data_IF_610169916159
#
_entry.id   IF_610169916159
#
_cell.length_a   1.000
_cell.length_b   1.000
_cell.length_c   1.000
_cell.angle_alpha   90.00
_cell.angle_beta   90.00
_cell.angle_gamma   90.00
#
_symmetry.space_group_name_H-M   'P 1'
#
loop_
_entity.id
_entity.type
_entity.pdbx_description
1 polymer ?
#
# COMPACT_ATOMS: atom_id res chain seq x y z
N UNK A 1 0.87 -7.25 -14.75
CA UNK A 1 1.73 -6.35 -13.54
C UNK A 1 0.78 -5.10 -13.22
N UNK A 2 0.86 -4.86 -11.36
CA UNK A 2 -0.18 -3.78 -11.34
C UNK A 2 0.36 -2.69 -11.70
N UNK A 3 -0.56 -2.17 -12.05
CA UNK A 3 -0.57 -0.94 -12.44
C UNK A 3 -1.41 0.31 -11.15
N UNK A 4 -0.59 1.54 -10.77
CA UNK A 4 -0.74 1.97 -10.07
C UNK A 4 -1.07 3.23 -10.96
N UNK A 5 -1.98 4.44 -10.03
CA UNK A 5 -2.72 5.73 -10.63
C UNK A 5 -2.43 6.73 -9.78
N UNK A 6 -1.33 7.64 -10.64
CA UNK A 6 -1.46 9.06 -10.09
C UNK A 6 -2.55 9.90 -11.03
N UNK A 7 -2.27 11.46 -10.94
CA UNK A 7 -3.23 12.06 -11.41
C UNK A 7 -2.01 13.43 -12.03
N UNK A 8 -2.78 13.77 -12.94
CA UNK A 8 -2.02 14.91 -13.48
C UNK A 8 -3.31 16.16 -13.54
N UNK A 9 -2.60 17.27 -12.49
CA UNK A 9 -3.60 18.73 -13.04
C UNK A 9 -3.32 18.87 -14.06
N UNK A 10 -4.01 19.61 -14.88
CA UNK A 10 -4.42 20.36 -16.00
C UNK A 10 -5.38 21.38 -15.48
N UNK A 11 -4.66 22.38 -15.77
CA UNK A 11 -5.25 24.14 -16.48
C UNK A 11 -5.18 24.14 -17.31
N UNK A 12 -6.36 24.43 -18.02
CA UNK A 12 -6.36 24.99 -19.26
C UNK A 12 -7.05 26.62 -19.34
N UNK A 13 -6.21 27.80 -19.17
CA UNK A 13 -5.92 28.78 -19.45
C UNK A 13 -6.35 29.78 -20.86
N UNK A 14 -6.16 29.12 -21.88
CA UNK A 14 -6.78 29.44 -22.98
C UNK A 14 -8.35 28.92 -23.46
N UNK A 15 -8.27 30.11 -24.78
CA UNK A 15 -10.11 30.17 -25.02
C UNK A 15 -10.41 29.22 -26.01
N UNK A 16 -9.26 28.01 -26.82
CA UNK A 16 -9.28 26.83 -27.22
C UNK A 16 -9.76 26.19 -26.45
N UNK A 17 -10.48 24.50 -26.62
CA UNK A 17 -10.38 23.42 -26.13
C UNK A 17 -9.54 22.67 -26.45
N UNK A 18 -8.65 21.70 -25.53
CA UNK A 18 -7.30 21.00 -25.64
C UNK A 18 -8.03 19.38 -25.34
N UNK A 19 -7.98 18.66 -26.68
CA UNK A 19 -8.27 17.46 -26.09
C UNK A 19 -6.66 16.71 -26.29
N UNK A 20 -7.16 16.17 -25.20
CA UNK A 20 -5.97 14.58 -24.87
C UNK A 20 -6.29 13.12 -25.27
N UNK A 21 -5.20 12.96 -26.16
CA UNK A 21 -5.26 11.83 -27.07
C UNK A 21 -5.09 10.43 -25.67
N UNK A 22 -3.76 11.30 -25.39
CA UNK A 22 -3.04 10.10 -24.90
C UNK A 22 -2.09 10.48 -23.86
N UNK A 23 -1.92 9.75 -22.51
CA UNK A 23 -0.52 10.37 -21.72
C UNK A 23 -0.26 9.38 -20.99
N UNK A 24 1.33 9.35 -20.84
CA UNK A 24 1.79 8.40 -20.54
C UNK A 24 3.23 9.44 -19.23
N UNK A 25 3.74 8.62 -18.35
CA UNK A 25 4.85 9.16 -17.22
C UNK A 25 5.70 8.43 -18.06
N UNK A 26 6.38 8.91 -18.09
CA UNK A 26 8.30 8.44 -18.44
C UNK A 26 9.19 8.63 -16.95
N UNK A 27 10.17 7.89 -16.84
CA UNK A 27 10.74 7.84 -15.56
C UNK A 27 11.86 6.75 -15.54
N UNK A 28 13.03 7.06 -15.30
CA UNK A 28 14.27 5.81 -15.04
C UNK A 28 13.72 5.13 -13.18
N UNK A 29 12.91 6.30 -12.41
CA UNK A 29 12.63 6.01 -11.29
C UNK A 29 11.45 4.55 -11.07
N UNK A 30 10.86 4.41 -12.63
CA UNK A 30 10.01 2.96 -12.14
C UNK A 30 10.09 2.76 -13.69
N UNK A 31 9.19 1.26 -14.04
CA UNK A 31 8.85 0.54 -15.07
C UNK A 31 8.19 1.34 -16.19
N UNK A 32 8.39 1.38 -17.18
CA UNK A 32 7.90 2.39 -18.64
C UNK A 32 6.57 1.45 -18.57
N UNK A 33 5.58 1.79 -18.49
CA UNK A 33 3.91 1.71 -19.26
C UNK A 33 3.85 2.07 -20.28
N UNK A 34 2.99 1.53 -21.09
CA UNK A 34 2.12 1.97 -22.38
C UNK A 34 1.76 3.38 -22.08
N UNK A 35 1.10 4.41 -22.76
CA UNK A 35 0.67 5.08 -22.69
C UNK A 35 -0.86 4.93 -22.77
N UNK A 36 -1.80 6.06 -21.65
CA UNK A 36 -3.23 5.25 -21.11
C UNK A 36 -4.08 6.59 -22.30
N UNK A 37 -4.95 5.95 -22.94
CA UNK A 37 -5.60 7.09 -23.61
C UNK A 37 -6.67 7.86 -22.89
N UNK A 38 -7.08 8.97 -22.91
CA UNK A 38 -8.06 9.93 -22.44
C UNK A 38 -9.13 10.04 -22.90
N UNK A 39 -9.04 10.36 -24.47
CA UNK A 39 -10.03 11.25 -25.21
C UNK A 39 -11.11 11.89 -24.86
N UNK A 40 -10.23 13.01 -23.83
CA UNK A 40 -11.13 13.77 -23.10
C UNK A 40 -11.28 15.35 -23.76
N UNK A 41 -12.08 15.74 -24.20
CA UNK A 41 -11.80 17.42 -24.35
C UNK A 41 -11.78 17.96 -22.81
N UNK A 42 -11.09 19.14 -22.93
CA UNK A 42 -11.15 19.89 -21.44
C UNK A 42 -11.23 21.43 -22.57
N UNK A 43 -12.10 21.84 -22.47
CA UNK A 43 -12.37 23.52 -22.38
C UNK A 43 -11.39 23.91 -21.38
N UNK A 44 -11.92 25.27 -21.48
CA UNK A 44 -11.16 26.17 -20.40
C UNK A 44 -11.63 25.87 -18.77
N UNK A 45 -10.74 25.57 -18.00
CA UNK A 45 -10.79 25.05 -16.88
C UNK A 45 -9.82 25.46 -15.74
N UNK A 46 -10.40 25.18 -14.59
CA UNK A 46 -9.08 26.08 -13.71
C UNK A 46 -7.79 25.08 -13.19
N UNK A 47 -8.84 23.39 -13.21
CA UNK A 47 -8.21 22.35 -13.21
C UNK A 47 -9.29 21.25 -13.43
N UNK A 48 -8.55 20.40 -14.28
CA UNK A 48 -9.19 19.05 -14.17
C UNK A 48 -7.93 17.91 -14.16
N UNK A 49 -8.31 16.77 -13.21
CA UNK A 49 -7.07 15.35 -12.28
C UNK A 49 -7.47 14.75 -13.41
N UNK A 50 -6.16 14.38 -14.30
CA UNK A 50 -6.33 13.45 -14.94
C UNK A 50 -5.92 12.20 -14.61
N UNK A 51 -6.22 10.87 -14.38
CA UNK A 51 -5.65 9.74 -14.08
C UNK A 51 -4.68 9.46 -14.85
N UNK A 52 -3.60 8.98 -14.83
CA UNK A 52 -2.01 8.28 -15.18
C UNK A 52 -1.96 7.02 -14.37
N UNK A 53 -1.37 6.01 -15.82
CA UNK A 53 -0.64 4.85 -14.93
C UNK A 53 1.05 5.11 -14.66
N UNK A 54 1.44 4.43 -14.23
CA UNK A 54 2.74 4.62 -13.71
C UNK A 54 2.75 2.93 -13.46
N UNK A 55 4.20 2.42 -13.83
CA UNK A 55 5.23 1.03 -13.71
C UNK A 55 5.32 0.63 -11.95
N UNK A 56 5.49 0.10 -11.73
CA UNK A 56 6.36 -0.56 -9.96
C UNK A 56 7.58 0.78 -10.13
N UNK A 57 7.77 0.91 -8.82
CA UNK A 57 9.35 1.23 -8.44
C UNK A 57 10.55 0.63 -9.22
N UNK A 58 11.75 1.08 -9.15
CA UNK A 58 12.94 0.61 -9.57
C UNK A 58 13.53 0.68 -8.63
N UNK A 59 13.72 -0.49 -7.88
CA UNK A 59 14.00 -0.36 -6.05
C UNK A 59 15.66 -0.98 -5.97
N UNK A 60 16.25 -0.78 -5.44
CA UNK A 60 17.23 -1.72 -4.95
C UNK A 60 17.25 -2.76 -3.92
N UNK A 61 17.71 -3.86 -3.40
CA UNK A 61 17.19 -4.91 -2.62
C UNK A 61 17.65 -4.24 -0.93
N UNK A 62 18.41 -2.99 -0.90
CA UNK A 62 19.03 -2.37 0.75
C UNK A 62 19.17 -1.67 0.41
N UNK A 63 18.93 -0.32 -0.18
CA UNK A 63 18.68 1.02 -0.10
C UNK A 63 17.62 1.48 -1.11
N UNK A 64 17.05 2.50 -0.42
CA UNK A 64 16.12 3.23 -1.81
C UNK A 64 16.78 4.24 -2.27
N UNK A 65 16.95 4.32 -3.74
CA UNK A 65 17.25 5.06 -4.74
C UNK A 65 16.69 6.66 -4.36
N UNK A 66 17.41 7.44 -4.90
CA UNK A 66 16.91 9.14 -5.19
C UNK A 66 16.19 9.05 -6.41
N UNK A 67 14.92 9.69 -6.08
CA UNK A 67 14.16 10.26 -7.48
C UNK A 67 14.63 10.18 -8.35
N UNK A 68 14.30 10.19 -9.78
CA UNK A 68 15.08 10.59 -10.97
C UNK A 68 14.24 11.38 -11.67
N UNK A 69 14.21 12.38 -12.47
CA UNK A 69 13.05 13.37 -12.85
C UNK A 69 12.00 12.73 -13.92
N UNK A 70 11.28 13.23 -13.93
CA UNK A 70 10.16 12.57 -14.82
C UNK A 70 9.52 13.36 -15.92
N UNK A 71 9.45 13.20 -17.08
CA UNK A 71 7.77 13.67 -17.94
C UNK A 71 6.90 13.00 -18.16
N UNK A 72 5.80 13.95 -17.55
CA UNK A 72 4.49 13.39 -18.37
C UNK A 72 4.54 14.25 -19.81
N UNK A 73 4.39 12.77 -20.98
CA UNK A 73 4.41 13.13 -22.09
C UNK A 73 2.88 12.80 -22.46
N UNK A 74 2.62 14.35 -23.52
CA UNK A 74 0.98 14.17 -23.79
C UNK A 74 0.52 14.39 -24.97
N UNK A 75 -0.46 13.22 -25.75
CA UNK A 75 -0.49 13.85 -27.08
C UNK A 75 -1.95 14.27 -27.13
N UNK A 76 -1.67 15.35 -27.66
CA UNK A 76 -2.49 16.85 -27.43
C UNK A 76 -3.10 17.65 -29.03
N UNK A 77 -4.24 17.70 -29.16
CA UNK A 77 -4.86 18.82 -30.28
C UNK A 77 -5.41 20.13 -29.16
N UNK A 78 -5.23 21.20 -29.84
CA UNK A 78 -5.48 22.76 -29.79
C UNK A 78 -7.04 23.03 -30.70
N UNK A 79 -8.22 23.15 -30.06
CA UNK A 79 -9.47 23.37 -31.45
C UNK A 79 -8.95 22.03 -32.59
N UNK A 80 -8.80 22.95 -34.07
CA UNK A 80 -9.18 21.87 -34.89
C UNK A 80 -7.41 21.34 -35.50
N UNK A 81 -6.75 22.08 -34.52
CA UNK A 81 -5.13 21.41 -35.09
C UNK A 81 -5.06 20.11 -35.06
N UNK A 82 -3.97 19.73 -35.54
CA UNK A 82 -3.66 18.25 -35.59
C UNK A 82 -2.45 18.61 -33.82
N UNK A 83 -3.32 16.67 -33.58
CA UNK A 83 -2.55 16.11 -32.36
C UNK A 83 -0.67 15.92 -32.56
N UNK A 84 -0.24 17.00 -31.50
CA UNK A 84 0.92 16.89 -31.17
C UNK A 84 1.41 16.34 -29.69
N UNK A 85 2.63 15.53 -29.66
CA UNK A 85 3.04 15.54 -28.46
C UNK A 85 3.68 16.76 -27.96
N UNK A 86 3.56 16.74 -26.73
CA UNK A 86 3.74 17.84 -25.25
C UNK A 86 4.91 16.99 -24.22
N UNK A 87 5.43 17.57 -23.62
CA UNK A 87 6.62 17.07 -22.92
C UNK A 87 6.40 18.42 -21.65
N UNK A 88 6.18 17.71 -20.50
CA UNK A 88 5.81 18.51 -19.11
C UNK A 88 6.86 17.92 -17.90
N UNK A 89 8.30 18.80 -18.12
CA UNK A 89 8.76 17.82 -17.35
C UNK A 89 8.56 18.07 -15.84
N UNK A 90 8.96 17.21 -15.04
CA UNK A 90 8.64 16.81 -13.34
C UNK A 90 10.33 16.66 -12.58
N UNK A 91 10.58 18.47 -11.90
CA UNK A 91 12.03 17.87 -11.61
C UNK A 91 12.02 16.57 -10.56
N UNK A 92 13.43 15.96 -10.16
CA UNK A 92 13.53 15.12 -9.33
C UNK A 92 13.24 15.29 -7.60
N UNK A 93 13.42 16.72 -7.43
CA UNK A 93 13.05 17.32 -5.97
C UNK A 93 11.15 17.59 -6.21
N UNK A 94 10.48 16.84 -6.79
CA UNK A 94 9.13 16.95 -6.74
C UNK A 94 8.98 16.10 -5.63
N UNK A 95 7.76 16.30 -4.47
CA UNK A 95 7.86 15.53 -3.55
C UNK A 95 6.86 14.36 -3.49
N UNK A 96 6.19 14.17 -4.51
CA UNK A 96 5.25 13.31 -4.77
C UNK A 96 6.30 12.26 -5.85
N UNK A 97 6.89 12.68 -6.57
CA UNK A 97 7.82 11.67 -7.24
C UNK A 97 8.93 11.05 -5.74
N UNK A 98 9.40 11.79 -4.86
CA UNK A 98 10.17 11.13 -4.03
C UNK A 98 9.31 10.28 -2.87
N UNK A 99 8.17 10.58 -2.92
CA UNK A 99 7.38 9.99 -1.94
C UNK A 99 6.93 8.82 -2.39
N UNK A 100 6.61 8.35 -3.82
CA UNK A 100 6.59 6.93 -4.73
C UNK A 100 7.78 6.27 -4.46
N UNK A 101 8.67 6.76 -5.18
CA UNK A 101 9.65 6.03 -4.82
C UNK A 101 10.57 5.48 -3.41
N UNK A 102 10.16 6.19 -2.38
CA UNK A 102 10.78 5.60 -1.05
C UNK A 102 9.41 4.69 -1.06
N UNK A 103 8.35 5.22 -1.12
CA UNK A 103 7.36 4.67 -0.41
C UNK A 103 7.19 2.98 -1.01
N UNK A 104 7.01 2.58 -2.21
CA UNK A 104 7.38 1.19 -3.01
C UNK A 104 8.93 0.25 -2.79
N UNK A 105 10.21 1.43 -2.71
CA UNK A 105 10.79 0.63 -2.49
C UNK A 105 11.31 0.48 -1.23
N UNK A 106 10.81 0.14 -0.32
CA UNK A 106 10.65 0.50 0.84
C UNK A 106 9.54 -0.54 1.48
N UNK A 107 8.81 -0.89 1.20
CA UNK A 107 7.33 -2.07 0.76
C UNK A 107 8.62 -2.98 0.48
N UNK A 108 8.88 -3.16 -0.79
CA UNK A 108 10.06 -3.86 -1.56
C UNK A 108 11.11 -4.59 -0.51
N UNK A 109 11.74 -3.92 -0.30
CA UNK A 109 12.92 -3.81 0.77
C UNK A 109 12.67 -5.03 1.93
N UNK A 110 11.20 -4.19 2.53
CA UNK A 110 10.58 -4.92 3.67
C UNK A 110 10.18 -6.36 3.56
N UNK A 111 9.62 -6.33 1.95
CA UNK A 111 9.09 -7.80 1.54
C UNK A 111 10.30 -9.37 1.36
N UNK A 112 11.41 -7.96 0.98
CA UNK A 112 12.84 -8.81 0.73
C UNK A 112 13.30 -9.42 1.70
N UNK A 113 13.41 -8.55 3.02
CA UNK A 113 13.86 -8.67 4.46
C UNK A 113 12.98 -9.84 5.27
N UNK A 114 12.05 -9.71 5.27
CA UNK A 114 11.17 -11.24 6.45
C UNK A 114 9.84 -11.43 5.62
N UNK A 115 9.69 -12.40 6.27
CA UNK A 115 7.73 -12.80 5.98
C UNK A 115 7.28 -12.68 7.68
N UNK A 116 5.78 -12.37 7.59
CA UNK A 116 5.10 -11.94 8.44
C UNK A 116 3.82 -13.00 8.47
N UNK A 117 3.57 -13.86 9.22
CA UNK A 117 2.45 -14.92 9.51
C UNK A 117 2.00 -15.33 10.89
N UNK A 118 0.28 -15.70 10.93
CA UNK A 118 -0.03 -15.81 12.02
C UNK A 118 0.04 -17.26 12.49
N UNK A 119 0.20 -17.91 13.35
CA UNK A 119 0.39 -18.85 13.63
C UNK A 119 -0.81 -19.50 13.82
N UNK A 120 -1.29 -20.78 13.93
CA UNK A 120 -2.32 -21.85 13.79
C UNK A 120 -3.33 -22.04 15.02
N UNK A 121 -2.18 -21.43 16.44
CA UNK A 121 -2.74 -21.79 17.55
C UNK A 121 -3.49 -20.54 17.96
N UNK A 122 -4.61 -20.50 18.54
CA UNK A 122 -5.44 -19.31 19.04
C UNK A 122 -6.25 -19.90 20.25
N UNK A 123 -6.36 -19.52 20.92
CA UNK A 123 -7.36 -19.83 22.37
C UNK A 123 -8.03 -18.23 22.72
N UNK A 124 -9.31 -18.51 23.51
CA UNK A 124 -9.88 -17.76 23.86
C UNK A 124 -9.52 -17.42 24.94
N UNK A 125 -9.38 -16.06 25.59
CA UNK A 125 -8.50 -15.22 26.32
C UNK A 125 -10.31 -14.15 26.90
N UNK A 126 -10.82 -14.91 27.27
CA UNK A 126 -11.96 -13.97 28.16
C UNK A 126 -13.48 -13.96 26.45
N UNK A 127 -13.51 -12.41 26.36
CA UNK A 127 -13.85 -12.03 25.34
C UNK A 127 -12.83 -11.20 23.94
N UNK A 128 -12.01 -12.02 24.23
CA UNK A 128 -10.47 -12.28 23.52
C UNK A 128 -10.62 -13.81 22.54
N UNK A 129 -9.22 -13.47 21.34
CA UNK A 129 -8.63 -14.48 20.83
C UNK A 129 -7.49 -14.12 21.32
N UNK A 130 -6.44 -14.73 21.40
CA UNK A 130 -5.44 -14.91 21.97
C UNK A 130 -4.31 -15.69 21.30
N UNK A 131 -3.38 -15.27 20.45
CA UNK A 131 -2.30 -15.79 19.19
C UNK A 131 -1.16 -15.50 19.26
N UNK A 132 -0.67 -15.40 17.76
CA UNK A 132 0.80 -15.04 17.75
C UNK A 132 1.25 -15.22 16.64
N UNK A 133 1.35 -13.80 16.10
CA UNK A 133 2.32 -13.60 14.83
C UNK A 133 4.05 -13.83 14.91
N UNK A 134 4.14 -14.44 13.73
CA UNK A 134 5.87 -15.11 13.62
C UNK A 134 6.56 -14.01 12.58
N UNK A 135 7.39 -13.45 13.24
CA UNK A 135 8.26 -12.22 11.68
C UNK A 135 9.50 -13.13 11.73
N UNK A 136 9.73 -13.55 10.29
CA UNK A 136 10.94 -14.66 10.20
C UNK A 136 12.15 -13.59 9.13
N UNK A 137 13.11 -13.86 9.71
CA UNK A 137 14.12 -13.43 8.71
C UNK A 137 14.05 -13.83 7.14
N UNK A 138 13.97 -13.24 6.34
CA UNK A 138 14.50 -13.90 4.57
C UNK A 138 15.90 -13.15 4.30
N UNK A 139 16.34 -12.18 4.90
CA UNK A 139 18.08 -11.75 4.12
C UNK A 139 18.05 -10.40 5.22
N UNK A 140 19.85 -10.68 4.68
CA UNK A 140 20.37 -9.42 5.79
C UNK A 140 20.44 -9.88 7.54
N UNK A 141 21.09 -8.92 7.86
CA UNK A 141 21.59 -9.65 9.12
C UNK A 141 21.33 -7.89 10.14
N UNK A 142 20.51 -6.91 9.66
CA UNK A 142 20.25 -5.88 10.16
C UNK A 142 19.14 -5.54 11.20
N UNK A 143 19.07 -5.60 12.56
CA UNK A 143 17.88 -5.25 13.29
C UNK A 143 16.61 -4.71 12.05
N UNK A 144 15.46 -5.26 12.30
CA UNK A 144 13.89 -5.28 11.59
C UNK A 144 12.98 -4.79 12.72
N UNK A 145 12.57 -3.75 12.65
CA UNK A 145 11.39 -2.99 13.89
C UNK A 145 10.14 -3.08 13.27
N UNK A 146 9.53 -4.15 14.28
CA UNK A 146 8.29 -4.23 13.77
C UNK A 146 7.56 -3.14 14.30
N UNK A 147 6.72 -1.51 14.21
CA UNK A 147 6.33 -0.78 14.44
C UNK A 147 4.79 -0.80 14.87
N UNK A 148 4.25 -1.22 14.37
CA UNK A 148 2.56 -1.35 14.30
C UNK A 148 1.98 -2.30 14.29
N UNK A 149 0.92 -2.83 14.71
CA UNK A 149 -0.38 -4.04 14.27
C UNK A 149 -1.22 -3.54 13.85
N UNK A 150 -1.95 -3.30 12.87
CA UNK A 150 -2.96 -3.00 12.16
C UNK A 150 -4.01 -3.73 12.05
N UNK A 151 -5.72 -3.62 12.79
CA UNK A 151 -6.60 -4.39 12.45
C UNK A 151 -7.30 -4.28 10.90
N UNK A 152 -8.82 -4.44 10.80
CA UNK A 152 -9.25 -4.36 9.42
C UNK A 152 -10.29 -3.87 10.38
N UNK A 153 -11.15 -3.45 9.39
CA UNK A 153 -13.04 -2.95 9.56
C UNK A 153 -13.74 -4.03 10.60
N UNK A 154 -13.26 -5.07 10.65
CA UNK A 154 -13.89 -6.31 11.11
C UNK A 154 -13.35 -6.88 12.51
N UNK A 155 -11.86 -6.63 12.37
CA UNK A 155 -11.48 -6.77 13.83
C UNK A 155 -9.79 -6.12 14.43
N UNK A 156 -10.18 -6.02 15.21
CA UNK A 156 -8.69 -4.77 15.72
C UNK A 156 -7.96 -6.00 16.33
N UNK A 157 -6.30 -5.80 16.20
CA UNK A 157 -5.19 -6.43 16.35
C UNK A 157 -4.37 -5.63 17.18
N UNK A 158 -4.17 -6.43 18.05
CA UNK A 158 -3.21 -5.78 19.36
C UNK A 158 -2.28 -6.51 19.56
N UNK A 159 -0.81 -6.12 20.09
CA UNK A 159 0.16 -7.02 20.33
C UNK A 159 -0.39 -7.37 22.22
N UNK A 160 -0.17 -8.32 23.04
CA UNK A 160 -0.09 -8.13 24.49
C UNK A 160 0.59 -7.38 25.35
N UNK A 161 1.82 -6.97 24.80
CA UNK A 161 2.42 -6.62 25.49
C UNK A 161 1.99 -4.90 25.84
N UNK A 162 0.98 -4.11 24.64
CA UNK A 162 0.31 -2.74 25.36
C UNK A 162 1.32 -2.15 24.16
N UNK A 163 2.67 -2.87 23.64
CA UNK A 163 3.40 -1.77 23.55
C UNK A 163 3.45 -1.03 21.76
N UNK A 164 3.71 -0.26 21.51
CA UNK A 164 3.31 0.17 20.21
C UNK A 164 4.65 1.29 19.60
N UNK A 165 5.74 1.29 18.43
CA UNK A 165 6.20 1.75 17.57
C UNK A 165 8.05 1.67 18.71
N UNK A 166 8.07 0.97 19.17
CA UNK A 166 8.37 -0.43 18.16
C UNK A 166 7.01 -1.42 18.87
N UNK A 167 6.31 -2.06 18.50
CA UNK A 167 5.71 -3.35 18.86
C UNK A 167 6.88 -3.89 19.40
N UNK A 168 7.68 -4.92 18.48
CA UNK A 168 9.10 -5.46 18.84
C UNK A 168 9.63 -5.16 17.75
N UNK A 169 11.00 -5.88 18.08
CA UNK A 169 12.37 -5.89 16.92
C UNK A 169 13.17 -7.48 17.01
N UNK A 170 12.84 -7.56 15.47
CA UNK A 170 13.87 -8.66 15.16
C UNK A 170 14.45 -8.63 14.94
N UNK A 171 16.10 -9.16 15.86
CA UNK A 171 17.48 -9.04 15.73
C UNK A 171 17.88 -10.38 15.44
N UNK A 172 17.36 -11.89 15.63
CA UNK A 172 17.46 -13.20 15.26
C UNK A 172 17.01 -13.21 13.76
N UNK A 173 16.93 -14.90 13.69
CA UNK A 173 15.90 -15.33 12.62
C UNK A 173 14.80 -15.28 12.50
N UNK A 174 14.00 -15.40 13.89
CA UNK A 174 12.72 -15.31 14.38
C UNK A 174 12.30 -14.27 15.29
N UNK A 175 10.94 -13.86 15.11
CA UNK A 175 10.48 -12.90 16.07
C UNK A 175 8.94 -13.50 16.81
N UNK A 176 8.64 -13.87 17.79
CA UNK A 176 7.10 -14.36 17.95
C UNK A 176 6.55 -13.13 18.49
N UNK A 177 5.70 -12.58 18.18
CA UNK A 177 4.72 -11.38 19.12
C UNK A 177 2.93 -11.90 19.36
N UNK A 178 2.77 -12.24 20.73
CA UNK A 178 1.96 -12.12 20.90
C UNK A 178 0.72 -11.14 20.78
N UNK A 179 -0.25 -11.63 20.50
CA UNK A 179 -1.38 -10.76 19.94
C UNK A 179 -3.08 -11.45 20.57
N UNK A 180 -4.04 -10.01 20.71
CA UNK A 180 -4.85 -9.96 20.76
C UNK A 180 -5.67 -9.63 19.38
N UNK A 181 -7.06 -10.85 19.20
CA UNK A 181 -7.57 -10.40 18.12
C UNK A 181 -9.12 -9.80 18.48
N UNK A 182 -9.86 -9.39 18.60
CA UNK A 182 -11.36 -8.36 19.00
C UNK A 182 -12.16 -8.18 18.10
N UNK A 183 -13.55 -8.78 17.31
CA UNK A 183 -14.17 -7.92 16.53
C UNK A 183 -14.62 -6.34 16.66
N UNK A 184 -14.34 -5.62 15.65
CA UNK A 184 -14.79 -4.39 16.00
C UNK A 184 -16.06 -4.00 15.50
N UNK A 185 -16.92 -5.08 14.67
CA UNK A 185 -18.12 -4.67 14.96
C UNK A 185 -18.95 -6.13 15.05
N UNK A 186 -20.33 -5.78 15.17
CA UNK A 186 -21.31 -7.12 15.34
C UNK A 186 -22.72 -7.28 14.47
N UNK A 187 -22.51 -6.73 13.68
CA UNK A 187 -23.29 -6.52 12.54
C UNK A 187 -22.83 -7.97 11.94
N UNK A 188 -23.78 -8.79 11.65
CA UNK A 188 -24.07 -9.93 10.69
C UNK A 188 -23.92 -9.70 9.33
N UNK A 189 -24.38 -8.45 8.92
CA UNK A 189 -23.94 -8.38 7.36
C UNK A 189 -22.70 -7.85 6.78
N UNK A 190 -22.39 -7.00 7.95
CA UNK A 190 -20.86 -6.68 7.88
C UNK A 190 -19.61 -7.65 7.35
N UNK A 191 -20.09 -9.29 7.94
CA UNK A 191 -19.53 -9.92 8.14
C UNK A 191 -19.54 -11.30 6.21
N UNK A 192 -21.03 -11.02 6.72
CA UNK A 192 -21.95 -11.80 5.00
C UNK A 192 -20.85 -11.63 3.54
N UNK A 193 -20.55 -10.21 3.41
CA UNK A 193 -20.20 -9.71 2.43
C UNK A 193 -19.17 -8.98 2.24
N UNK A 194 -18.24 -9.74 3.40
CA UNK A 194 -16.56 -8.98 3.62
C UNK A 194 -15.73 -9.93 2.56
N UNK A 195 -15.30 -8.95 2.03
CA UNK A 195 -13.99 -9.03 0.96
C UNK A 195 -12.66 -9.13 1.55
N UNK A 196 -12.77 -8.23 2.40
CA UNK A 196 -11.33 -7.60 2.91
C UNK A 196 -11.16 -8.14 4.44
N UNK A 197 -11.61 -8.36 5.30
CA UNK A 197 -11.88 -8.76 6.69
C UNK A 197 -10.70 -9.12 7.33
N UNK A 198 -9.92 -9.95 6.24
CA UNK A 198 -8.62 -10.60 6.78
C UNK A 198 -7.46 -10.07 6.62
N UNK A 199 -7.61 -8.89 6.22
CA UNK A 199 -6.15 -7.92 5.34
C UNK A 199 -5.70 -7.40 6.23
N UNK A 200 -4.70 -8.08 7.25
CA UNK A 200 -4.46 -7.28 8.28
C UNK A 200 -3.17 -6.82 7.49
N UNK A 201 -2.72 -5.39 8.52
CA UNK A 201 -1.52 -4.42 7.99
C UNK A 201 -0.50 -4.35 9.37
N UNK A 202 0.49 -5.58 8.62
CA UNK A 202 1.82 -5.21 9.75
C UNK A 202 2.68 -4.12 9.51
N UNK A 203 3.25 -2.82 10.27
CA UNK A 203 3.75 -1.82 10.16
C UNK A 203 5.35 -2.09 10.57
N UNK A 204 6.65 -1.90 9.79
CA UNK A 204 7.53 -2.22 10.01
C UNK A 204 8.93 -1.48 9.20
N UNK A 205 10.01 -1.54 9.91
CA UNK A 205 11.51 -0.85 9.64
C UNK A 205 12.54 -1.65 8.64
N UNK A 206 13.24 -1.88 8.03
CA UNK A 206 13.95 -2.90 7.61
C UNK A 206 15.39 -2.71 7.64
N UNK A 207 15.26 -0.95 7.73
CA UNK A 207 16.72 0.00 8.32
C UNK A 207 17.15 0.75 9.13
N UNK A 208 17.61 0.79 10.01
CA UNK A 208 17.89 2.10 11.49
C UNK A 208 17.68 3.26 10.76
N UNK A 209 16.69 3.75 11.51
CA UNK A 209 16.77 5.31 10.61
C UNK A 209 15.72 5.12 9.68
N UNK A 210 15.36 4.22 8.93
CA UNK A 210 14.75 4.03 7.51
C UNK A 210 12.61 4.42 8.04
N UNK A 211 12.60 4.52 6.85
CA UNK A 211 10.64 4.35 6.74
C UNK A 211 10.26 3.27 7.31
N UNK A 212 9.02 3.86 7.92
CA UNK A 212 7.92 2.92 8.44
C UNK A 212 6.73 2.06 6.72
N UNK A 213 6.71 0.86 6.64
CA UNK A 213 6.32 0.39 5.73
C UNK A 213 5.39 -0.87 6.05
N UNK A 214 4.14 -0.64 5.40
CA UNK A 214 2.67 -1.43 5.87
C UNK A 214 2.99 -2.57 4.61
N UNK A 215 3.08 -3.65 5.55
CA UNK A 215 2.73 -5.06 4.59
C UNK A 215 1.22 -5.83 4.87
N UNK A 216 0.51 -6.61 3.97
CA UNK A 216 -0.99 -7.36 4.42
C UNK A 216 -0.15 -8.42 4.63
N UNK A 217 -0.80 -8.89 5.77
CA UNK A 217 -0.87 -10.10 6.32
C UNK A 217 -2.05 -10.76 6.41
N UNK A 218 -2.21 -11.92 5.64
CA UNK A 218 -3.50 -12.72 5.93
C UNK A 218 -3.06 -13.80 6.86
N UNK A 219 -4.40 -14.02 7.50
CA UNK A 219 -4.59 -15.46 8.71
C UNK A 219 -4.35 -16.45 7.25
N UNK A 220 -4.28 -17.94 7.90
CA UNK A 220 -4.18 -18.91 7.09
C UNK A 220 -6.24 -19.16 7.31
N UNK A 221 -6.57 -19.84 6.29
CA UNK A 221 -7.95 -20.12 6.16
C UNK A 221 -8.56 -20.91 7.47
N UNK A 222 -7.65 -22.15 8.18
CA UNK A 222 -8.23 -22.30 8.90
C UNK A 222 -8.31 -21.26 10.46
N UNK A 223 -7.14 -20.16 10.07
CA UNK A 223 -7.83 -19.26 11.02
C UNK A 223 -8.70 -18.18 11.54
N UNK A 224 -8.88 -17.74 10.03
CA UNK A 224 -10.11 -16.99 9.74
C UNK A 224 -11.05 -17.41 10.10
N UNK A 225 -11.70 -18.59 10.14
CA UNK A 225 -12.53 -19.50 10.19
C UNK A 225 -12.77 -18.91 11.60
N UNK A 226 -11.72 -19.39 12.66
CA UNK A 226 -11.76 -19.61 14.09
C UNK A 226 -11.73 -18.14 14.81
N UNK A 227 -11.40 -16.81 13.92
CA UNK A 227 -11.58 -15.63 14.01
C UNK A 227 -13.19 -15.71 13.84
N UNK A 228 -13.96 -16.29 12.60
CA UNK A 228 -15.26 -16.12 12.19
C UNK A 228 -16.27 -16.85 14.04
N UNK A 229 -15.85 -17.95 13.68
CA UNK A 229 -16.59 -18.39 15.32
C UNK A 229 -16.74 -17.83 15.74
N UNK A 230 -15.55 -17.29 16.28
CA UNK A 230 -15.28 -16.48 17.90
C UNK A 230 -16.37 -15.38 17.62
N UNK A 231 -16.09 -14.40 16.22
CA UNK A 231 -16.83 -13.43 16.39
C UNK A 231 -18.42 -13.84 16.50
N UNK A 232 -18.92 -14.72 15.63
CA UNK A 232 -19.84 -15.25 15.64
C UNK A 232 -20.56 -15.38 17.51
N UNK A 233 -19.87 -16.12 17.93
CA UNK A 233 -20.43 -16.28 19.84
C UNK A 233 -20.10 -15.11 20.22
N UNK A 234 -18.97 -14.36 20.43
CA UNK A 234 -18.93 -12.95 21.09
C UNK A 234 -20.10 -12.05 20.79
N UNK A 235 -20.67 -12.03 19.54
CA UNK A 235 -21.29 -11.38 19.05
C UNK A 235 -22.87 -11.37 19.38
N UNK A 236 -23.42 -12.29 19.23
CA UNK A 236 -24.37 -13.40 19.86
C UNK A 236 -24.73 -13.27 18.16
N UNK A 237 -24.05 -13.46 16.83
CA UNK A 237 -24.73 -13.56 15.94
C UNK A 237 -25.59 -14.70 15.04
N UNK A 238 -26.63 -15.06 14.20
CA UNK A 238 -26.93 -16.01 13.80
C UNK A 238 -25.94 -16.78 13.04
N UNK A 239 -26.22 -18.06 13.23
CA UNK A 239 -25.27 -19.10 12.60
C UNK A 239 -25.68 -19.51 11.22
#
# INVERSE_FOLDING_TARGET
>A
MPVHRMQVAVTNTGTLPLFFEELQLQSESFETVPPRRVDMPLGRTPRTDLPIPYGPARCDPTTIPAPKPAVVVARLRAGNEPAREVRFPIPATDPLLARLVRTECAQFILAQTVDVSFGTAWTRDGDRLRGTLTVTRKRGSSPVSVDDLLGTTHYRLEPVSGKRKPVDLLTGASLEIPVLVTPTRCDPHAFAEAKQAYLFSVQGTATPGGESYTMVVVPPEAVQVKFLDYAVDVCDMPR
#
